data_IF_585288195475
#
_entry.id   IF_585288195475
#
_cell.length_a   1.000
_cell.length_b   1.000
_cell.length_c   1.000
_cell.angle_alpha   90.00
_cell.angle_beta   90.00
_cell.angle_gamma   90.00
#
_symmetry.space_group_name_H-M   'P 1'
#
loop_
_entity.id
_entity.type
_entity.pdbx_description
1 polymer ?
#
# COMPACT_ATOMS: atom_id res chain seq x y z
N UNK A 1 0.51 -0.57 -6.33
CA UNK A 1 0.62 0.69 -6.19
C UNK A 1 -0.61 1.72 -6.17
N UNK A 2 -1.95 1.07 -6.72
CA UNK A 2 -3.21 1.93 -6.85
C UNK A 2 -3.50 1.34 -5.01
N UNK A 3 -3.81 0.50 -4.88
CA UNK A 3 -4.25 0.11 -3.14
C UNK A 3 -3.13 1.11 -2.11
N UNK A 4 -1.62 0.73 -2.81
CA UNK A 4 -1.13 1.82 -1.85
C UNK A 4 -1.20 3.17 -1.80
N UNK A 5 -1.61 3.50 -2.73
CA UNK A 5 -1.75 5.22 -3.16
C UNK A 5 -3.10 5.72 -2.51
N UNK A 6 -4.17 4.59 -3.02
CA UNK A 6 -5.74 4.50 -2.00
C UNK A 6 -5.80 4.65 -0.50
N UNK A 7 -5.02 3.77 0.22
CA UNK A 7 -4.40 3.72 1.18
C UNK A 7 -3.92 5.05 2.09
N UNK A 8 -2.83 5.59 1.16
CA UNK A 8 -2.38 6.89 1.64
C UNK A 8 -3.24 8.36 1.38
N UNK A 9 -4.33 7.78 0.69
CA UNK A 9 -5.22 9.45 0.33
C UNK A 9 -6.28 9.46 1.43
N UNK A 10 -6.65 7.30 2.15
CA UNK A 10 -7.91 7.52 3.19
C UNK A 10 -7.03 8.60 4.37
N UNK A 11 -5.92 7.83 4.54
CA UNK A 11 -5.17 8.60 5.99
C UNK A 11 -5.27 10.27 5.83
N UNK A 12 -4.97 10.50 4.40
CA UNK A 12 -4.90 12.31 4.47
C UNK A 12 -6.40 12.90 4.64
N UNK A 13 -7.35 11.93 4.39
CA UNK A 13 -8.80 12.79 3.81
C UNK A 13 -8.94 13.45 5.15
N UNK A 14 -8.98 13.31 6.57
CA UNK A 14 -8.97 14.49 7.62
C UNK A 14 -8.56 15.67 7.44
N UNK A 15 -6.78 15.51 6.34
CA UNK A 15 -5.68 16.97 6.34
C UNK A 15 -6.22 17.98 5.56
N UNK A 16 -6.68 16.89 4.39
CA UNK A 16 -6.72 18.03 2.85
C UNK A 16 -8.45 17.60 2.27
N UNK A 17 -8.73 18.94 1.82
CA UNK A 17 -10.34 18.81 1.62
C UNK A 17 -10.19 18.23 0.19
N UNK A 18 -9.32 18.36 -1.07
CA UNK A 18 -9.44 18.50 -2.10
C UNK A 18 -8.51 17.23 -3.13
N UNK A 19 -9.13 16.19 -3.55
CA UNK A 19 -8.17 15.32 -4.39
C UNK A 19 -8.42 15.09 -5.73
N UNK A 20 -7.77 14.98 -6.70
CA UNK A 20 -7.54 14.77 -8.01
C UNK A 20 -9.18 13.19 -7.90
N UNK A 21 -9.24 12.79 -9.49
CA UNK A 21 -9.70 12.11 -9.95
C UNK A 21 -9.50 10.32 -9.11
N UNK A 22 -7.93 10.96 -10.35
CA UNK A 22 -7.40 9.51 -9.61
C UNK A 22 -6.89 9.01 -8.51
N UNK A 23 -7.09 9.92 -7.29
CA UNK A 23 -7.01 9.81 -5.98
C UNK A 23 -8.15 9.06 -5.55
N UNK A 24 -9.08 9.94 -5.82
CA UNK A 24 -10.51 9.31 -5.22
C UNK A 24 -10.37 7.82 -5.85
N UNK A 25 -10.30 7.98 -6.99
CA UNK A 25 -10.27 6.47 -7.52
C UNK A 25 -9.40 5.56 -6.95
N UNK A 26 -7.96 6.16 -6.60
CA UNK A 26 -7.62 4.51 -5.55
C UNK A 26 -8.23 4.46 -4.22
N UNK A 27 -8.45 5.45 -3.66
CA UNK A 27 -9.24 5.28 -2.36
C UNK A 27 -10.48 4.73 -2.29
N UNK A 28 -11.37 4.18 -3.56
CA UNK A 28 -12.60 3.98 -3.28
C UNK A 28 -11.87 2.35 -3.55
N UNK A 29 -11.06 1.80 -4.53
CA UNK A 29 -10.55 0.43 -4.80
C UNK A 29 -9.98 0.36 -3.35
N UNK A 30 -9.27 0.78 -2.38
CA UNK A 30 -8.56 0.52 -1.02
C UNK A 30 -9.81 0.23 -0.31
N UNK A 31 -10.53 1.22 -0.08
CA UNK A 31 -11.78 1.19 0.74
C UNK A 31 -12.69 -0.57 0.13
N UNK A 32 -12.68 -0.77 -1.27
CA UNK A 32 -13.07 -2.25 -1.45
C UNK A 32 -12.44 -3.23 -0.47
N UNK A 33 -10.99 -3.05 -1.38
CA UNK A 33 -9.94 -4.45 -0.70
C UNK A 33 -9.32 -4.31 1.18
N UNK A 34 -9.88 -3.35 1.64
CA UNK A 34 -8.99 -3.05 2.82
C UNK A 34 -9.04 -4.70 3.57
N UNK A 35 -10.58 -5.22 3.62
CA UNK A 35 -11.31 -6.12 4.08
C UNK A 35 -10.46 -7.59 4.28
N UNK A 36 -10.15 -7.70 3.25
CA UNK A 36 -9.30 -9.20 2.70
C UNK A 36 -8.46 -9.00 1.28
N UNK A 37 -7.29 -8.02 1.98
CA UNK A 37 -6.40 -7.89 0.61
C UNK A 37 -5.88 -8.96 0.08
N UNK A 38 -5.52 -10.24 0.68
CA UNK A 38 -5.28 -11.35 0.02
C UNK A 38 -6.41 -11.47 -0.90
N UNK A 39 -7.43 -12.09 -0.81
CA UNK A 39 -8.60 -12.38 -1.50
C UNK A 39 -8.69 -11.31 -2.77
N UNK A 40 -8.81 -9.43 -2.37
CA UNK A 40 -8.57 -8.94 -3.63
C UNK A 40 -7.72 -8.93 -4.52
N UNK A 41 -6.20 -9.27 -4.19
CA UNK A 41 -5.02 -9.55 -5.09
C UNK A 41 -5.14 -11.04 -5.87
N UNK A 42 -6.01 -11.90 -5.54
CA UNK A 42 -5.90 -13.18 -5.96
C UNK A 42 -7.07 -12.54 -7.32
N UNK A 43 -7.36 -11.78 -7.34
CA UNK A 43 -7.91 -11.95 -9.11
C UNK A 43 -7.08 -10.83 -10.06
N UNK A 44 -5.73 -10.81 -9.23
CA UNK A 44 -4.83 -9.60 -10.42
C UNK A 44 -4.01 -10.93 -11.40
N UNK A 45 -3.09 -10.40 -12.45
CA UNK A 45 -3.19 -11.71 -13.26
C UNK A 45 -1.48 -12.00 -12.65
N UNK A 46 -0.48 -10.74 -12.12
CA UNK A 46 0.49 -10.53 -11.30
C UNK A 46 0.19 -12.08 -10.49
N UNK A 47 -0.51 -12.25 -9.74
CA UNK A 47 -1.23 -12.61 -8.28
C UNK A 47 -1.26 -14.56 -9.38
N UNK A 48 -1.37 -14.54 -9.68
CA UNK A 48 -1.58 -15.78 -10.87
C UNK A 48 -0.18 -16.24 -11.16
N UNK A 49 0.63 -15.44 -11.86
CA UNK A 49 1.77 -15.34 -12.27
C UNK A 49 2.52 -16.23 -10.45
N UNK A 50 2.78 -15.22 -9.90
CA UNK A 50 3.83 -15.50 -8.62
C UNK A 50 2.89 -16.87 -7.80
N UNK A 51 1.81 -17.33 -7.67
CA UNK A 51 1.37 -18.66 -7.58
C UNK A 51 2.33 -19.97 -8.56
N UNK A 52 1.87 -19.75 -9.76
CA UNK A 52 2.66 -20.60 -11.04
C UNK A 52 4.14 -20.97 -10.44
N UNK A 53 4.64 -19.65 -9.76
CA UNK A 53 6.09 -19.43 -9.61
C UNK A 53 6.61 -20.05 -7.95
N UNK A 54 5.35 -20.44 -7.59
CA UNK A 54 5.33 -20.42 -6.03
C UNK A 54 6.09 -19.96 -5.05
N UNK A 55 5.91 -19.02 -5.00
CA UNK A 55 6.14 -17.60 -4.13
C UNK A 55 5.05 -17.15 -3.63
N UNK A 56 3.82 -17.39 -3.02
CA UNK A 56 2.64 -16.43 -2.95
C UNK A 56 2.66 -16.17 -1.52
N UNK A 57 3.79 -16.56 -0.35
CA UNK A 57 4.43 -16.45 0.64
C UNK A 57 4.97 -14.66 0.84
N UNK A 58 5.73 -14.44 -0.30
CA UNK A 58 5.85 -13.20 -0.35
C UNK A 58 4.58 -12.38 -0.72
N UNK A 59 4.12 -12.77 -1.60
CA UNK A 59 2.55 -11.90 -1.75
C UNK A 59 1.89 -11.49 -0.59
N UNK A 60 1.45 -12.74 0.30
CA UNK A 60 0.96 -12.46 1.81
C UNK A 60 2.04 -11.64 2.49
N UNK A 61 2.95 -11.47 2.64
CA UNK A 61 3.97 -11.01 3.59
C UNK A 61 3.98 -9.60 3.10
N UNK A 62 3.89 -9.41 1.69
CA UNK A 62 4.30 -7.68 1.15
C UNK A 62 2.40 -7.01 1.46
N UNK A 63 1.53 -7.85 1.33
CA UNK A 63 0.08 -7.41 1.92
C UNK A 63 -0.04 -6.97 3.01
N UNK A 64 0.55 -7.32 4.01
CA UNK A 64 0.85 -6.93 5.61
C UNK A 64 1.02 -5.62 6.08
N UNK A 65 0.01 -4.75 6.87
CA UNK A 65 0.33 -3.51 7.18
C UNK A 65 1.27 -3.42 8.13
N UNK A 66 1.97 -2.04 8.42
CA UNK A 66 2.55 -1.81 9.50
C UNK A 66 3.52 -2.69 10.17
N UNK A 67 3.90 -3.56 9.68
CA UNK A 67 5.03 -4.44 10.00
C UNK A 67 6.51 -3.76 10.12
N UNK A 68 6.50 -2.61 10.22
CA UNK A 68 8.00 -1.72 10.04
C UNK A 68 7.74 -0.62 10.86
N UNK A 69 8.31 -0.41 11.85
CA UNK A 69 8.27 1.40 12.43
C UNK A 69 9.04 1.86 11.95
N UNK A 70 9.66 2.20 10.90
CA UNK A 70 11.14 2.62 10.71
C UNK A 70 10.31 3.38 9.43
N UNK A 71 10.77 4.88 9.44
CA UNK A 71 10.01 5.85 8.07
C UNK A 71 11.40 6.09 7.85
N UNK A 72 11.93 5.93 6.54
CA UNK A 72 12.98 6.15 6.23
C UNK A 72 13.06 7.46 5.52
N UNK A 73 14.04 8.78 5.33
CA UNK A 73 14.03 9.63 5.33
C UNK A 73 15.42 10.31 4.44
N UNK A 74 15.26 11.36 3.37
CA UNK A 74 16.40 11.33 2.94
C UNK A 74 17.65 12.32 3.63
N UNK A 75 18.38 12.12 3.71
CA UNK A 75 19.44 12.85 4.20
C UNK A 75 20.45 13.36 3.33
N UNK A 76 21.17 14.75 3.08
CA UNK A 76 22.16 14.68 2.34
C UNK A 76 21.52 13.93 0.75
N UNK A 77 22.75 12.00 0.45
CA UNK A 77 22.67 11.30 -0.26
C UNK A 77 22.31 10.08 0.63
N UNK A 78 22.06 10.01 2.03
CA UNK A 78 21.70 8.72 2.54
C UNK A 78 20.01 8.64 3.07
N UNK A 79 20.13 7.83 3.39
CA UNK A 79 18.84 7.16 3.67
C UNK A 79 18.65 6.77 5.02
N UNK A 80 17.74 7.99 6.52
CA UNK A 80 18.55 7.58 7.54
C UNK A 80 17.11 7.11 8.11
N UNK A 81 16.69 6.44 9.08
CA UNK A 81 15.52 6.71 10.44
C UNK A 81 14.98 8.00 10.83
N UNK A 82 14.00 8.23 10.30
CA UNK A 82 13.18 9.46 10.64
C UNK A 82 13.21 9.43 12.41
N UNK A 83 13.52 10.84 13.07
CA UNK A 83 13.69 10.42 14.80
C UNK A 83 12.49 11.19 15.39
N UNK A 84 11.71 10.50 15.29
CA UNK A 84 10.39 11.23 16.35
C UNK A 84 10.39 11.31 17.78
N UNK A 85 10.51 12.10 18.13
CA UNK A 85 10.59 12.84 19.62
C UNK A 85 9.37 13.19 20.25
#
# INVERSE_FOLDING_TARGET
>A
DTLFAGAVVSQLRGSFSHFDDSSVAAEDLWNLAKGDLNAYMSKSSHSHRLKALKIEEDVKFCLQLDTCQVIPVLQGDQLVALSID
#
